data_IF_055058892706
#
_entry.id   IF_055058892706
#
_cell.length_a   1.000
_cell.length_b   1.000
_cell.length_c   1.000
_cell.angle_alpha   90.00
_cell.angle_beta   90.00
_cell.angle_gamma   90.00
#
_symmetry.space_group_name_H-M   'P 1'
#
loop_
_entity.id
_entity.type
_entity.pdbx_description
1 polymer ?
#
# COMPACT_ATOMS: atom_id res chain seq x y z
N UNK A 1 -36.18 3.93 26.82
CA UNK A 1 -35.43 5.15 26.96
C UNK A 1 -34.27 5.29 26.43
N UNK A 2 -34.14 5.79 25.18
CA UNK A 2 -32.71 5.44 24.86
C UNK A 2 -31.36 6.73 25.07
N UNK A 3 -31.00 6.82 26.16
CA UNK A 3 -29.69 8.18 26.29
C UNK A 3 -28.77 7.82 24.93
N UNK A 4 -28.82 8.18 23.89
CA UNK A 4 -27.80 8.13 22.95
C UNK A 4 -26.82 9.62 23.71
N UNK A 5 -25.84 9.79 23.50
CA UNK A 5 -24.75 10.79 23.92
C UNK A 5 -24.69 11.72 22.65
N UNK A 6 -25.48 13.17 22.14
CA UNK A 6 -24.81 13.66 21.17
C UNK A 6 -22.90 14.63 21.04
N UNK A 7 -22.45 13.21 20.07
CA UNK A 7 -21.27 13.34 19.60
C UNK A 7 -21.05 14.73 18.52
N UNK A 8 -20.15 15.64 19.01
CA UNK A 8 -20.27 17.04 18.39
C UNK A 8 -18.59 16.86 17.50
N UNK A 9 -17.77 16.48 16.34
CA UNK A 9 -16.97 16.73 15.66
C UNK A 9 -16.76 18.53 16.00
N UNK A 10 -15.51 18.34 16.84
CA UNK A 10 -15.27 19.94 16.75
C UNK A 10 -13.27 19.74 16.18
N UNK A 11 -13.56 19.68 14.73
CA UNK A 11 -12.03 19.90 14.03
C UNK A 11 -11.85 21.63 12.92
N UNK A 12 -11.34 22.10 14.59
CA UNK A 12 -11.21 23.48 13.85
C UNK A 12 -10.20 23.41 12.51
N UNK A 13 -10.16 24.14 11.47
CA UNK A 13 -9.02 24.09 10.68
C UNK A 13 -8.31 24.81 11.38
N UNK A 14 -7.10 23.69 11.07
CA UNK A 14 -5.67 24.06 11.36
C UNK A 14 -4.83 25.41 10.71
N UNK A 15 -4.08 25.97 12.42
CA UNK A 15 -3.36 27.24 11.40
C UNK A 15 -2.85 26.69 10.52
N UNK A 16 -2.15 27.47 9.70
CA UNK A 16 -0.98 27.15 8.61
C UNK A 16 0.17 26.28 9.05
N UNK A 17 0.62 27.18 10.32
CA UNK A 17 2.11 26.81 11.06
C UNK A 17 1.95 25.27 11.37
N UNK A 18 0.35 25.10 12.03
CA UNK A 18 0.59 23.61 12.51
C UNK A 18 0.05 22.71 11.24
N UNK A 19 -0.32 23.21 10.56
CA UNK A 19 -0.85 21.82 9.17
C UNK A 19 1.07 21.56 8.76
N UNK A 20 2.35 22.46 8.80
CA UNK A 20 3.21 22.51 7.97
C UNK A 20 4.00 22.18 8.92
N UNK A 21 3.85 22.26 10.55
CA UNK A 21 4.63 21.20 11.62
C UNK A 21 3.97 19.68 11.39
N UNK A 22 3.06 19.47 11.37
CA UNK A 22 2.70 17.85 11.35
C UNK A 22 3.16 17.37 10.08
N UNK A 23 3.14 18.27 8.74
CA UNK A 23 3.52 17.54 7.51
C UNK A 23 5.27 17.49 8.10
N UNK A 24 6.45 18.74 8.00
CA UNK A 24 7.58 18.39 8.90
C UNK A 24 7.84 17.29 9.70
N UNK A 25 6.80 16.77 10.57
CA UNK A 25 7.33 15.87 11.70
C UNK A 25 6.65 14.40 10.83
N UNK A 26 5.84 14.65 9.77
CA UNK A 26 5.75 13.06 9.02
C UNK A 26 6.75 13.12 7.90
N UNK A 27 7.43 13.80 7.38
CA UNK A 27 8.09 13.63 6.23
C UNK A 27 9.26 13.00 6.80
N UNK A 28 9.74 13.87 8.24
CA UNK A 28 11.04 13.35 9.30
C UNK A 28 10.87 11.70 9.71
N UNK A 29 9.46 11.40 9.97
CA UNK A 29 9.43 10.20 10.51
C UNK A 29 9.63 9.17 9.28
N UNK A 30 8.97 9.15 8.46
CA UNK A 30 8.85 8.57 6.85
C UNK A 30 10.35 8.15 6.72
N UNK A 31 11.57 9.43 6.64
CA UNK A 31 12.79 9.35 6.23
C UNK A 31 13.53 8.28 7.67
N UNK A 32 12.92 8.44 9.40
CA UNK A 32 14.28 7.95 10.13
C UNK A 32 13.34 6.51 10.18
N UNK A 33 11.99 6.24 10.01
CA UNK A 33 11.79 4.96 10.01
C UNK A 33 11.45 3.76 8.39
N UNK A 34 12.05 4.75 7.49
CA UNK A 34 12.48 3.72 6.26
C UNK A 34 12.83 2.80 6.61
N UNK A 35 11.73 1.40 6.18
CA UNK A 35 12.59 -0.05 5.94
C UNK A 35 13.86 0.31 4.89
N UNK A 36 14.95 -0.70 5.77
CA UNK A 36 16.18 -1.17 4.57
C UNK A 36 15.74 -1.39 3.28
N UNK A 37 16.11 -1.09 1.90
CA UNK A 37 16.00 -1.10 0.94
C UNK A 37 15.70 -2.78 0.66
N UNK A 38 15.05 -3.50 -0.15
CA UNK A 38 15.26 -4.97 -0.12
C UNK A 38 16.45 -5.15 -0.95
N UNK A 39 16.93 -6.46 -0.80
CA UNK A 39 18.05 -7.19 -1.68
C UNK A 39 17.33 -7.15 -3.32
N UNK A 40 18.25 -6.46 -4.31
CA UNK A 40 17.74 -7.18 -5.74
C UNK A 40 17.58 -8.51 -5.72
N UNK A 41 15.92 -8.51 -6.67
CA UNK A 41 15.55 -9.99 -6.84
C UNK A 41 16.85 -10.50 -7.96
N UNK A 42 16.47 -12.11 -7.84
CA UNK A 42 17.50 -12.88 -8.83
C UNK A 42 16.90 -12.89 -9.92
N UNK A 43 18.24 -12.97 -10.17
CA UNK A 43 17.99 -12.85 -11.97
C UNK A 43 17.47 -13.70 -12.97
N UNK A 44 16.23 -13.70 -13.17
CA UNK A 44 15.25 -14.94 -14.00
C UNK A 44 16.31 -15.93 -14.43
N UNK A 45 16.14 -16.98 -14.86
CA UNK A 45 17.19 -17.94 -14.93
C UNK A 45 15.99 -18.29 -16.15
N UNK A 46 17.25 -18.41 -17.17
CA UNK A 46 16.28 -19.09 -18.88
C UNK A 46 14.95 -20.07 -19.06
N UNK A 47 14.79 -21.76 -17.69
CA UNK A 47 13.94 -22.07 -17.35
C UNK A 47 12.90 -21.45 -16.98
N UNK A 48 12.87 -20.29 -16.05
CA UNK A 48 11.92 -19.60 -15.51
C UNK A 48 10.86 -18.89 -16.59
N UNK A 49 12.18 -18.01 -17.46
CA UNK A 49 11.98 -17.46 -18.91
C UNK A 49 10.60 -18.01 -19.39
N UNK A 50 11.25 -19.41 -19.71
CA UNK A 50 10.83 -20.32 -20.66
C UNK A 50 9.66 -20.65 -20.39
N UNK A 51 9.46 -21.18 -19.13
CA UNK A 51 8.16 -21.79 -18.50
C UNK A 51 6.87 -20.22 -18.49
N UNK A 52 7.54 -18.96 -18.43
CA UNK A 52 6.26 -18.34 -18.51
C UNK A 52 6.19 -17.68 -19.50
N UNK A 53 6.73 -17.85 -20.95
CA UNK A 53 6.18 -17.72 -22.01
C UNK A 53 5.55 -18.97 -22.52
N UNK A 54 6.02 -19.79 -22.35
CA UNK A 54 5.12 -21.34 -22.44
C UNK A 54 3.95 -21.60 -21.36
N UNK A 55 4.43 -21.10 -20.86
CA UNK A 55 2.68 -20.99 -19.58
C UNK A 55 1.80 -20.29 -19.94
N UNK A 56 1.59 -18.83 -20.02
CA UNK A 56 0.68 -17.65 -20.87
C UNK A 56 0.35 -18.00 -21.92
N UNK A 57 1.32 -19.05 -22.95
CA UNK A 57 0.33 -19.91 -24.12
C UNK A 57 -0.69 -21.29 -23.85
N UNK A 58 -0.53 -21.62 -22.92
CA UNK A 58 -1.59 -22.35 -22.22
C UNK A 58 -2.61 -22.54 -21.90
N UNK A 59 -3.09 -21.36 -21.26
CA UNK A 59 -4.59 -21.29 -20.82
C UNK A 59 -5.24 -19.78 -21.57
N UNK A 60 -6.38 -20.69 -22.22
CA UNK A 60 -7.30 -20.15 -22.71
C UNK A 60 -8.73 -20.42 -22.20
N UNK A 61 -8.41 -21.20 -21.01
CA UNK A 61 -9.76 -21.71 -20.90
C UNK A 61 -9.19 -22.34 -19.06
N UNK A 62 -9.25 -21.78 -18.49
CA UNK A 62 -9.18 -22.01 -17.05
C UNK A 62 -10.23 -21.65 -16.09
N UNK A 63 -11.51 -22.42 -15.82
CA UNK A 63 -12.61 -21.56 -15.33
C UNK A 63 -12.48 -21.73 -13.74
N UNK A 64 -12.56 -20.34 -13.68
CA UNK A 64 -12.88 -20.14 -12.58
C UNK A 64 -14.08 -21.31 -11.26
N UNK A 65 -13.21 -20.87 -9.77
CA UNK A 65 -14.31 -21.72 -9.20
C UNK A 65 -15.83 -21.05 -9.13
N UNK A 66 -16.26 -20.53 -9.33
CA UNK A 66 -17.12 -19.73 -9.42
C UNK A 66 -18.60 -19.93 -10.67
N UNK A 67 -17.63 -20.69 -11.63
CA UNK A 67 -18.47 -21.40 -12.64
C UNK A 67 -18.99 -22.23 -12.08
#
# INVERSE_FOLDING_TARGET
MNRRPKLALVAPDAAPEEAAAVVAALERFMRETAPRPAPPLPAESAWQRAARREGVMRSPHTPLPWE
#
